data_IF_249796971708
#
_entry.id   IF_249796971708
#
_cell.length_a   1.000
_cell.length_b   1.000
_cell.length_c   1.000
_cell.angle_alpha   90.00
_cell.angle_beta   90.00
_cell.angle_gamma   90.00
#
_symmetry.space_group_name_H-M   'P 1'
#
loop_
_entity.id
_entity.type
_entity.pdbx_description
1 polymer ?
#
# COMPACT_ATOMS: atom_id res chain seq x y z
N UNK A 1 -9.77 -10.27 6.28
CA UNK A 1 -8.04 -9.74 5.80
C UNK A 1 -7.51 -10.25 4.87
N UNK A 2 -7.36 -11.91 5.43
CA UNK A 2 -6.20 -12.31 4.70
C UNK A 2 -6.14 -12.88 3.67
N UNK A 3 -7.65 -13.15 3.08
CA UNK A 3 -8.17 -13.28 1.95
C UNK A 3 -8.53 -12.49 1.25
N UNK A 4 -8.61 -11.09 1.68
CA UNK A 4 -8.78 -10.00 1.01
C UNK A 4 -7.60 -9.45 0.55
N UNK A 5 -6.31 -9.82 0.80
CA UNK A 5 -5.16 -9.82 0.52
C UNK A 5 -4.52 -10.66 -0.42
N UNK A 6 -5.08 -11.60 -0.85
CA UNK A 6 -5.14 -12.66 -2.11
C UNK A 6 -5.45 -11.60 -3.28
N UNK A 7 -6.94 -11.18 -3.12
CA UNK A 7 -7.51 -10.51 -4.12
C UNK A 7 -6.68 -9.29 -4.31
N UNK A 8 -6.19 -8.60 -3.34
CA UNK A 8 -5.35 -7.61 -3.70
C UNK A 8 -4.41 -7.71 -4.14
N UNK A 9 -3.71 -8.50 -3.86
CA UNK A 9 -2.32 -9.74 -4.98
C UNK A 9 -2.50 -9.57 -6.38
N UNK A 10 -3.64 -10.55 -6.10
CA UNK A 10 -3.82 -11.07 -7.73
C UNK A 10 -3.99 -9.62 -8.73
N UNK A 11 -5.33 -8.50 -8.04
CA UNK A 11 -5.35 -7.63 -8.98
C UNK A 11 -4.60 -6.78 -9.02
N UNK A 12 -3.01 -6.49 -8.32
CA UNK A 12 -2.01 -5.73 -7.80
C UNK A 12 -0.84 -6.11 -9.29
N UNK A 13 -1.23 -7.49 -9.38
CA UNK A 13 -0.13 -8.19 -10.32
C UNK A 13 -0.70 -7.59 -11.85
N UNK A 14 -1.98 -7.66 -11.99
CA UNK A 14 -2.83 -6.78 -13.26
C UNK A 14 -2.62 -5.42 -13.26
N UNK A 15 -1.99 -4.97 -12.38
CA UNK A 15 -1.40 -3.53 -12.28
C UNK A 15 -2.86 -2.48 -11.56
N UNK A 16 -4.00 -3.11 -11.38
CA UNK A 16 -5.17 -2.13 -10.85
C UNK A 16 -4.75 -1.42 -9.69
N UNK A 17 -4.42 -0.26 -10.22
CA UNK A 17 -3.94 0.85 -8.99
C UNK A 17 -4.40 1.08 -7.27
N UNK A 18 -5.54 0.66 -7.69
CA UNK A 18 -6.59 0.58 -5.94
C UNK A 18 -6.31 -0.61 -5.42
N UNK A 19 -5.97 -1.81 -6.03
CA UNK A 19 -5.13 -3.06 -5.58
C UNK A 19 -3.79 -2.90 -4.73
N UNK A 20 -3.28 -2.10 -5.62
CA UNK A 20 -1.72 -1.86 -5.18
C UNK A 20 -1.48 -0.93 -3.95
N UNK A 21 -2.51 -0.06 -3.91
CA UNK A 21 -2.72 0.94 -2.60
C UNK A 21 -2.92 0.08 -1.30
N UNK A 22 -4.22 -0.95 -1.74
CA UNK A 22 -4.77 -1.37 -0.56
C UNK A 22 -3.52 -2.50 0.04
N UNK A 23 -2.83 -3.26 -0.58
CA UNK A 23 -2.05 -3.83 -0.53
C UNK A 23 -0.59 -3.52 0.16
N UNK A 24 -0.57 -1.82 -0.11
CA UNK A 24 0.59 -1.26 0.27
C UNK A 24 0.11 -0.86 1.84
N UNK A 25 -1.31 -0.50 2.03
CA UNK A 25 -1.75 -0.31 3.63
C UNK A 25 -1.86 -1.82 4.49
N UNK A 26 -2.13 -2.89 3.62
CA UNK A 26 -1.97 -4.17 4.46
C UNK A 26 -0.58 -4.61 4.50
N UNK A 27 0.36 -4.34 4.01
CA UNK A 27 2.37 -3.97 4.41
C UNK A 27 2.33 -3.42 5.18
N UNK A 28 2.03 -2.27 5.27
CA UNK A 28 1.78 -1.07 6.32
C UNK A 28 1.63 -1.50 7.95
N UNK A 29 0.60 -1.65 7.95
CA UNK A 29 -0.03 -2.11 9.14
C UNK A 29 -0.39 -4.30 9.20
N UNK A 30 -0.03 -4.78 8.79
CA UNK A 30 0.77 -6.09 8.74
C UNK A 30 -0.62 -7.17 8.88
N UNK A 31 -1.84 -6.25 8.06
CA UNK A 31 -3.12 -6.85 8.06
C UNK A 31 -3.26 -8.10 7.36
N UNK A 32 -3.28 -9.24 7.59
CA UNK A 32 -3.40 -10.48 6.92
C UNK A 32 -2.12 -10.81 6.07
N UNK A 33 -1.16 -9.92 6.14
CA UNK A 33 0.12 -10.08 6.03
C UNK A 33 1.60 -9.90 6.98
N UNK A 34 2.79 -9.99 6.75
CA UNK A 34 3.43 -9.76 7.64
C UNK A 34 3.60 -8.19 6.83
N UNK A 35 3.84 -7.53 8.13
CA UNK A 35 4.42 -5.83 8.12
C UNK A 35 5.92 -5.75 7.47
N UNK A 36 5.66 -5.33 6.23
CA UNK A 36 6.98 -5.15 5.47
C UNK A 36 6.75 -3.23 4.23
N UNK A 37 7.29 -2.58 5.32
CA UNK A 37 7.17 -1.31 4.56
C UNK A 37 8.13 -1.00 3.14
N UNK A 38 9.37 -1.82 3.04
CA UNK A 38 9.62 -2.12 1.67
C UNK A 38 8.76 -2.35 0.83
N UNK A 39 7.83 -3.49 0.87
CA UNK A 39 7.00 -3.95 0.44
C UNK A 39 5.31 -3.19 -0.02
N UNK A 40 5.59 -1.84 1.27
CA UNK A 40 4.38 -1.19 0.70
C UNK A 40 5.15 -0.19 0.12
N UNK A 41 6.23 0.58 0.20
CA UNK A 41 6.53 1.38 -0.76
C UNK A 41 6.17 1.27 -2.11
N UNK A 42 7.00 0.41 -2.23
CA UNK A 42 7.14 -0.07 -3.88
C UNK A 42 5.67 -0.80 -4.35
N UNK A 43 4.68 -1.11 -3.54
CA UNK A 43 2.92 -1.32 -4.58
C UNK A 43 3.02 0.43 -4.51
N UNK A 44 2.75 1.47 -2.94
CA UNK A 44 2.72 2.92 -3.06
C UNK A 44 2.90 3.38 -4.52
N UNK A 45 4.80 3.06 -4.86
CA UNK A 45 5.49 3.87 -6.24
C UNK A 45 4.51 3.06 -7.55
N UNK A 46 4.21 2.11 -7.36
CA UNK A 46 3.64 1.84 -8.71
C UNK A 46 1.98 1.95 -8.82
N UNK A 47 1.37 2.41 -7.58
CA UNK A 47 -0.25 3.13 -7.25
C UNK A 47 0.01 4.26 -8.05
N UNK A 48 0.93 5.44 -7.83
CA UNK A 48 1.34 6.93 -7.93
C UNK A 48 1.88 7.17 -9.68
N UNK A 49 2.58 5.94 -9.86
CA UNK A 49 2.81 6.03 -11.26
C UNK A 49 1.54 5.55 -11.98
N UNK A 50 0.23 5.50 -11.48
CA UNK A 50 -1.08 5.40 -12.48
C UNK A 50 -1.68 6.18 -11.78
N UNK A 51 -1.12 7.62 -11.94
CA UNK A 51 -2.05 9.04 -11.33
C UNK A 51 -3.29 8.41 -10.16
N UNK A 52 -2.84 7.80 -8.65
CA UNK A 52 -3.25 7.32 -7.51
C UNK A 52 -2.60 8.43 -6.83
N UNK A 53 -3.57 9.75 -6.38
CA UNK A 53 -3.04 10.32 -5.94
C UNK A 53 -2.59 10.69 -4.02
N UNK A 54 -3.46 10.13 -3.79
CA UNK A 54 -3.60 9.11 -2.90
C UNK A 54 -2.09 8.44 -2.19
N UNK A 55 -2.04 7.24 -3.04
CA UNK A 55 -0.88 6.30 -2.93
C UNK A 55 0.77 7.49 -2.95
N UNK A 56 0.89 8.77 -3.93
CA UNK A 56 1.80 9.66 -4.08
C UNK A 56 1.77 10.65 -2.38
N UNK A 57 -0.01 10.86 -1.96
CA UNK A 57 0.32 11.53 -0.78
C UNK A 57 0.91 10.85 0.56
N UNK A 58 0.43 9.24 0.41
CA UNK A 58 0.76 8.23 1.51
C UNK A 58 2.10 8.42 1.06
N UNK A 59 3.00 8.09 -0.48
CA UNK A 59 4.53 8.04 -0.13
C UNK A 59 5.08 9.27 0.53
N UNK A 60 4.86 10.44 0.43
CA UNK A 60 5.67 11.39 0.70
C UNK A 60 5.77 11.23 2.03
N UNK A 61 4.20 11.31 2.68
CA UNK A 61 4.60 10.85 4.13
C UNK A 61 5.42 10.14 4.90
N UNK A 62 5.17 8.55 4.37
CA UNK A 62 6.16 7.86 4.93
C UNK A 62 7.76 8.17 4.54
N UNK A 63 8.10 9.24 3.47
CA UNK A 63 9.46 9.11 3.19
C UNK A 63 9.54 10.26 4.36
N UNK A 64 8.86 11.44 4.70
CA UNK A 64 9.11 12.60 6.03
C UNK A 64 9.11 11.77 7.37
N UNK A 65 8.54 10.87 7.63
CA UNK A 65 8.25 9.57 8.71
C UNK A 65 7.79 8.35 7.96
N UNK A 66 8.50 7.12 8.68
CA UNK A 66 7.79 5.92 8.06
C UNK A 66 6.92 5.24 9.40
N UNK A 67 6.97 6.36 10.52
CA UNK A 67 6.21 5.50 11.49
C UNK A 67 4.48 6.14 11.80
N UNK A 68 4.55 7.30 10.36
CA UNK A 68 3.21 8.36 10.54
C UNK A 68 2.26 6.93 9.70
N UNK A 69 2.45 5.96 8.93
CA UNK A 69 2.23 5.19 8.47
C UNK A 69 0.56 4.49 9.39
N UNK A 70 0.54 4.43 10.25
CA UNK A 70 0.08 3.94 11.10
C UNK A 70 -1.44 4.53 11.36
N UNK A 71 -1.27 5.98 11.27
CA UNK A 71 -2.03 6.97 11.58
C UNK A 71 -3.23 6.60 10.19
N UNK A 72 -3.30 6.13 9.11
CA UNK A 72 -3.73 6.49 7.73
C UNK A 72 -5.39 5.23 7.52
N UNK A 73 -5.64 4.79 8.80
CA UNK A 73 -6.53 3.57 8.87
C UNK A 73 -7.54 3.76 9.90
N UNK A 74 -7.54 4.79 10.23
CA UNK A 74 -8.58 5.50 11.35
C UNK A 74 -10.16 5.35 10.33
#
# INVERSE_FOLDING_TARGET
>A
MKEAVKYYKEAARFGFRLAQFDLAICYLNGDGVKQNFEKAIRSLEKAAAQDLDEAENVLQKLREDPELAVYFTE
#
